data_IF_738458022204
#
_entry.id   IF_738458022204
#
_cell.length_a   1.000
_cell.length_b   1.000
_cell.length_c   1.000
_cell.angle_alpha   90.00
_cell.angle_beta   90.00
_cell.angle_gamma   90.00
#
_symmetry.space_group_name_H-M   'P 1'
#
loop_
_entity.id
_entity.type
_entity.pdbx_description
1 polymer ?
#
# COMPACT_ATOMS: atom_id res chain seq x y z
N UNK A 1 -26.64 15.69 21.90
CA UNK A 1 -25.66 15.43 22.88
C UNK A 1 -26.16 13.78 22.00
N UNK A 2 -24.37 13.31 21.33
CA UNK A 2 -23.99 12.30 21.11
C UNK A 2 -24.04 11.33 21.57
N UNK A 3 -24.37 9.99 21.90
CA UNK A 3 -23.91 9.08 22.88
C UNK A 3 -22.46 8.62 22.80
N UNK A 4 -21.84 8.28 23.66
CA UNK A 4 -20.88 7.81 23.51
C UNK A 4 -20.58 6.69 22.28
N UNK A 5 -19.68 6.52 21.83
CA UNK A 5 -19.72 5.07 20.71
C UNK A 5 -19.21 4.00 21.64
N UNK A 6 -20.08 2.96 22.20
CA UNK A 6 -19.91 1.99 23.12
C UNK A 6 -18.71 1.27 22.27
N UNK A 7 -17.25 1.36 22.68
CA UNK A 7 -16.44 0.56 22.26
C UNK A 7 -16.28 -1.02 21.55
N UNK A 8 -17.35 -1.91 21.90
CA UNK A 8 -17.79 -2.74 21.68
C UNK A 8 -18.16 -3.06 19.96
N UNK A 9 -18.49 -1.83 19.53
CA UNK A 9 -19.14 -1.78 18.47
C UNK A 9 -18.21 -1.54 16.88
N UNK A 10 -17.09 -0.97 17.77
CA UNK A 10 -15.71 -0.64 16.57
C UNK A 10 -14.83 -1.94 15.91
N UNK A 11 -15.05 -3.21 16.53
CA UNK A 11 -14.83 -3.97 15.79
C UNK A 11 -15.74 -4.39 14.79
N UNK A 12 -17.27 -3.72 14.84
CA UNK A 12 -18.21 -4.47 13.27
C UNK A 12 -18.00 -3.33 12.45
N UNK A 13 -17.46 -2.00 13.16
CA UNK A 13 -17.87 -1.38 12.12
C UNK A 13 -16.23 -0.61 11.55
N UNK A 14 -14.98 -0.82 12.29
CA UNK A 14 -13.79 -1.27 11.48
C UNK A 14 -13.23 -2.73 11.62
N UNK A 15 -12.90 -2.92 10.05
CA UNK A 15 -12.26 -4.40 9.57
C UNK A 15 -10.72 -4.26 10.30
N UNK A 16 -10.71 -4.70 11.75
CA UNK A 16 -9.45 -4.88 12.07
C UNK A 16 -8.79 -6.43 11.13
N UNK A 17 -9.55 -6.98 10.51
CA UNK A 17 -8.68 -8.34 9.11
C UNK A 17 -7.34 -7.65 8.56
N UNK A 18 -7.23 -6.43 8.38
CA UNK A 18 -6.07 -6.08 8.45
C UNK A 18 -4.78 -6.26 8.88
N UNK A 19 -5.08 -5.70 10.22
CA UNK A 19 -3.94 -5.47 11.62
C UNK A 19 -4.11 -7.32 11.69
N UNK A 20 -4.71 -8.22 11.83
CA UNK A 20 -4.55 -9.46 12.17
C UNK A 20 -3.82 -10.39 11.34
N UNK A 21 -3.80 -9.65 9.91
CA UNK A 21 -3.13 -10.61 8.79
C UNK A 21 -1.41 -10.43 9.11
N UNK A 22 -1.55 -8.61 8.99
CA UNK A 22 -0.33 -8.10 9.06
C UNK A 22 0.68 -8.20 10.41
N UNK A 23 0.05 -8.34 11.33
CA UNK A 23 0.77 -8.36 12.73
C UNK A 23 0.88 -10.25 12.95
N UNK A 24 0.00 -11.20 12.14
CA UNK A 24 0.55 -12.37 12.13
C UNK A 24 1.42 -12.73 10.93
N UNK A 25 1.42 -12.13 10.12
CA UNK A 25 2.62 -11.89 9.19
C UNK A 25 4.22 -11.26 9.90
N UNK A 26 4.28 -10.44 10.57
CA UNK A 26 5.29 -9.73 11.22
C UNK A 26 5.62 -10.75 12.75
N UNK A 27 4.73 -11.48 12.97
CA UNK A 27 5.13 -12.29 14.03
C UNK A 27 5.69 -13.68 13.68
N UNK A 28 5.16 -13.88 12.29
CA UNK A 28 5.78 -15.23 11.66
C UNK A 28 7.13 -14.90 10.89
N UNK A 29 7.39 -13.94 10.90
CA UNK A 29 8.56 -13.46 9.93
C UNK A 29 9.79 -13.34 11.18
N UNK A 30 9.79 -12.10 13.13
CA UNK A 30 10.18 -12.88 13.91
C UNK A 30 10.50 -14.41 14.61
N UNK A 31 9.88 -15.07 14.42
CA UNK A 31 9.67 -16.24 14.99
C UNK A 31 10.36 -16.86 14.12
N UNK A 32 10.43 -16.97 12.85
CA UNK A 32 10.04 -18.42 11.99
C UNK A 32 10.92 -18.01 10.85
N UNK A 33 11.26 -16.80 10.50
CA UNK A 33 12.22 -16.28 9.37
C UNK A 33 13.46 -16.58 9.43
N UNK A 34 14.45 -16.86 8.34
CA UNK A 34 15.49 -16.98 8.29
C UNK A 34 16.40 -15.48 8.01
N UNK A 35 17.76 -15.54 8.81
CA UNK A 35 18.16 -14.47 8.81
C UNK A 35 19.31 -14.71 7.66
N UNK A 36 19.14 -13.50 6.88
CA UNK A 36 19.99 -13.28 5.79
C UNK A 36 20.74 -11.88 6.47
N UNK A 37 21.71 -11.95 5.22
CA UNK A 37 22.39 -10.45 5.14
C UNK A 37 22.45 -9.95 3.78
N UNK A 38 22.01 -8.75 3.72
CA UNK A 38 21.51 -7.97 2.74
C UNK A 38 22.62 -7.41 2.10
N UNK A 39 23.48 -7.68 0.93
CA UNK A 39 24.58 -7.14 0.70
C UNK A 39 24.33 -5.82 0.37
N UNK A 40 23.60 -5.39 -0.48
CA UNK A 40 22.58 -4.25 -0.68
C UNK A 40 22.80 -3.10 0.46
N UNK A 41 22.03 -3.37 1.13
CA UNK A 41 21.60 -2.78 2.75
C UNK A 41 22.93 -2.66 3.25
N UNK A 42 23.59 -3.38 3.57
CA UNK A 42 24.86 -3.55 4.40
C UNK A 42 24.04 -4.14 5.68
N UNK A 43 22.90 -4.87 5.95
CA UNK A 43 22.29 -5.12 6.69
C UNK A 43 21.85 -6.16 7.46
N UNK A 44 21.52 -7.36 8.06
CA UNK A 44 20.58 -8.25 8.79
C UNK A 44 19.34 -8.31 8.73
N UNK A 45 18.71 -9.07 7.82
CA UNK A 45 17.21 -8.90 7.60
C UNK A 45 16.48 -10.83 8.26
N UNK A 46 16.02 -10.78 8.55
CA UNK A 46 14.71 -11.73 8.94
C UNK A 46 13.47 -11.95 7.68
N UNK A 47 13.23 -13.14 6.91
CA UNK A 47 12.84 -13.16 5.72
C UNK A 47 11.88 -14.04 5.92
N UNK A 48 10.79 -14.50 4.97
CA UNK A 48 9.96 -15.46 4.66
C UNK A 48 9.99 -15.45 3.12
N UNK A 49 9.81 -16.69 2.83
CA UNK A 49 9.31 -16.78 1.36
C UNK A 49 7.70 -16.79 0.46
N UNK A 50 7.27 -16.78 0.32
CA UNK A 50 5.92 -16.59 -0.45
C UNK A 50 5.32 -16.61 0.27
N UNK A 51 4.65 -14.85 1.14
CA UNK A 51 3.42 -15.15 1.66
C UNK A 51 2.16 -14.19 1.17
N UNK A 52 0.97 -14.46 1.46
CA UNK A 52 0.11 -13.17 0.88
C UNK A 52 -1.17 -12.94 1.90
N UNK A 53 -1.75 -11.46 1.46
CA UNK A 53 -2.56 -10.48 2.49
C UNK A 53 -3.85 -10.77 1.49
N UNK A 54 -4.94 -10.83 1.99
CA UNK A 54 -5.78 -10.71 1.17
C UNK A 54 -7.25 -9.79 1.94
N UNK A 55 -7.32 -8.45 1.29
CA UNK A 55 -8.41 -7.32 2.25
C UNK A 55 -9.72 -7.54 1.11
N UNK A 56 -10.56 -6.91 1.89
CA UNK A 56 -12.38 -6.92 1.37
C UNK A 56 -12.05 -5.45 1.31
N UNK A 57 -12.37 -4.48 0.07
CA UNK A 57 -12.74 -3.23 0.03
C UNK A 57 -13.85 -3.00 -0.21
N UNK A 58 -14.78 -3.71 0.76
CA UNK A 58 -16.29 -2.99 0.29
C UNK A 58 -16.47 -1.68 0.97
N UNK A 59 -16.16 -1.34 2.53
CA UNK A 59 -16.80 -0.41 3.07
C UNK A 59 -16.08 0.41 3.68
N UNK A 60 -14.66 0.38 3.52
CA UNK A 60 -13.26 0.67 3.87
C UNK A 60 -11.95 0.15 3.45
N UNK A 61 -11.34 0.96 3.24
CA UNK A 61 -9.86 0.97 3.26
C UNK A 61 -9.29 1.00 4.67
N UNK A 62 -8.59 -0.57 4.45
CA UNK A 62 -7.87 -0.37 5.92
C UNK A 62 -7.01 -0.10 6.43
N UNK A 63 -6.31 0.52 7.13
CA UNK A 63 -5.27 1.37 7.76
C UNK A 63 -4.62 0.49 8.73
N UNK A 64 -3.56 0.28 8.94
CA UNK A 64 -2.67 -0.06 9.98
C UNK A 64 -2.73 0.80 11.23
N UNK A 65 -3.44 -0.09 12.57
CA UNK A 65 -3.75 0.47 13.20
C UNK A 65 -2.50 0.61 14.33
N UNK A 66 -1.04 -0.73 14.19
CA UNK A 66 -0.24 -0.60 15.19
C UNK A 66 0.67 0.70 15.14
N UNK A 67 0.93 1.45 14.22
CA UNK A 67 1.39 2.26 14.52
C UNK A 67 0.96 3.57 13.86
N UNK A 68 1.72 4.63 13.64
CA UNK A 68 1.40 5.79 12.93
C UNK A 68 1.52 5.93 11.39
N UNK A 69 0.66 5.78 10.90
CA UNK A 69 1.13 6.47 9.33
C UNK A 69 0.11 7.27 8.33
N UNK A 70 0.79 7.75 7.40
CA UNK A 70 0.51 8.76 6.57
C UNK A 70 -0.53 8.93 5.49
N UNK A 71 -1.85 8.16 5.47
CA UNK A 71 -2.82 7.85 4.36
C UNK A 71 -2.52 9.09 3.06
N UNK A 72 -2.66 10.18 3.35
CA UNK A 72 -2.47 11.45 2.21
C UNK A 72 -0.42 11.27 1.43
N UNK A 73 -0.05 10.33 2.18
CA UNK A 73 1.38 10.43 1.49
C UNK A 73 0.75 8.90 0.36
N UNK A 74 0.22 8.04 0.93
CA UNK A 74 -0.17 6.81 -0.44
C UNK A 74 -0.61 7.85 -1.20
N UNK A 75 -1.54 8.39 -1.30
CA UNK A 75 -2.36 8.92 -1.97
C UNK A 75 -1.96 10.09 -3.04
N UNK A 76 -0.95 10.83 -2.54
CA UNK A 76 0.14 11.57 -3.60
C UNK A 76 0.83 10.66 -4.25
N UNK A 77 1.36 9.58 -3.81
CA UNK A 77 2.22 8.77 -4.47
C UNK A 77 1.28 7.88 -5.72
N UNK A 78 0.44 7.83 -5.18
CA UNK A 78 -0.82 6.91 -6.38
C UNK A 78 -1.04 8.12 -7.14
N UNK A 79 -1.40 9.66 -6.74
CA UNK A 79 -1.61 10.41 -7.58
C UNK A 79 -0.61 10.91 -8.63
N UNK A 80 0.51 10.43 -8.31
CA UNK A 80 1.84 11.04 -8.92
C UNK A 80 2.58 9.68 -9.92
N UNK A 81 2.17 8.20 -9.68
CA UNK A 81 1.82 7.24 -10.43
C UNK A 81 1.27 7.51 -11.29
N UNK A 82 -0.56 8.06 -11.33
CA UNK A 82 -1.71 7.56 -12.47
C UNK A 82 -1.06 8.98 -12.98
N UNK A 83 -0.09 9.99 -13.06
CA UNK A 83 0.63 10.79 -13.96
C UNK A 83 1.50 10.19 -15.45
N UNK A 84 1.76 9.06 -15.24
CA UNK A 84 2.90 8.57 -16.30
C UNK A 84 3.98 8.96 -16.10
N UNK A 85 4.50 10.05 -15.30
CA UNK A 85 5.55 10.70 -15.58
C UNK A 85 7.19 9.98 -14.73
N UNK A 86 8.39 10.00 -14.92
CA UNK A 86 9.82 10.40 -14.10
C UNK A 86 9.73 11.25 -13.37
N UNK A 87 9.18 12.52 -13.63
CA UNK A 87 9.45 13.56 -12.44
C UNK A 87 8.87 13.68 -11.02
N UNK A 88 9.77 13.92 -10.11
CA UNK A 88 9.03 14.08 -8.96
C UNK A 88 9.16 15.02 -7.85
N UNK A 89 9.00 15.97 -8.64
CA UNK A 89 8.37 17.28 -8.03
C UNK A 89 7.21 17.59 -7.30
N UNK A 90 5.99 16.90 -8.26
CA UNK A 90 4.74 16.63 -7.65
C UNK A 90 4.76 15.69 -5.63
N UNK A 91 5.42 14.66 -6.49
CA UNK A 91 5.40 13.85 -4.48
C UNK A 91 6.28 14.23 -3.83
N UNK A 92 7.42 15.43 -3.77
CA UNK A 92 8.11 15.99 -3.45
C UNK A 92 7.31 17.11 -2.19
N UNK A 93 6.39 17.31 -2.81
CA UNK A 93 5.21 18.12 -1.77
C UNK A 93 4.92 17.58 -0.97
N UNK A 94 4.60 16.18 -0.50
CA UNK A 94 4.65 15.42 0.78
C UNK A 94 5.09 14.40 0.82
N UNK A 95 6.30 13.90 0.42
CA UNK A 95 7.38 13.43 0.98
C UNK A 95 8.27 13.42 0.07
N UNK A 96 9.58 13.06 1.22
CA UNK A 96 10.79 13.45 1.08
C UNK A 96 11.30 11.59 0.64
N UNK A 97 10.52 10.70 0.23
CA UNK A 97 10.72 9.05 0.37
C UNK A 97 11.76 9.23 -1.09
N UNK A 98 10.80 9.46 -1.60
CA UNK A 98 11.81 8.94 -3.21
C UNK A 98 12.48 10.05 -3.39
N UNK A 99 13.29 11.21 -2.80
CA UNK A 99 14.37 11.72 -2.74
C UNK A 99 15.66 10.86 -3.14
N UNK A 100 15.43 9.97 -2.11
CA UNK A 100 16.65 8.60 -2.15
C UNK A 100 16.76 7.90 -3.41
N UNK A 101 15.78 7.75 -4.08
CA UNK A 101 15.87 6.72 -5.62
C UNK A 101 15.95 7.43 -6.62
N UNK A 102 16.28 8.62 -6.85
CA UNK A 102 16.51 9.58 -7.87
C UNK A 102 17.60 9.42 -8.42
N UNK A 103 17.65 9.06 -9.56
CA UNK A 103 18.39 8.56 -10.60
C UNK A 103 19.40 9.84 -11.18
N UNK A 104 18.63 10.70 -11.27
CA UNK A 104 18.98 12.11 -11.62
C UNK A 104 18.22 12.88 -11.03
N UNK A 105 18.53 14.47 -11.04
CA UNK A 105 17.69 15.70 -10.17
C UNK A 105 16.28 15.96 -10.62
N UNK A 106 15.71 15.42 -9.48
CA UNK A 106 14.03 15.21 -9.28
C UNK A 106 13.48 14.28 -10.86
N UNK A 107 14.26 13.00 -10.85
CA UNK A 107 13.62 11.78 -11.92
C UNK A 107 13.98 10.63 -11.50
N UNK A 108 13.04 9.64 -11.15
CA UNK A 108 13.24 8.30 -11.42
C UNK A 108 13.17 7.77 -12.02
N UNK A 109 14.21 6.97 -12.67
CA UNK A 109 13.70 6.19 -14.15
C UNK A 109 12.98 5.12 -14.35
N UNK A 110 12.81 4.70 -13.12
CA UNK A 110 11.89 3.25 -13.16
C UNK A 110 10.68 3.77 -12.39
N UNK A 111 9.99 4.85 -12.49
CA UNK A 111 8.84 5.30 -12.00
C UNK A 111 7.85 4.36 -11.97
N UNK A 112 7.22 3.88 -10.90
CA UNK A 112 5.96 2.82 -11.71
C UNK A 112 4.84 3.71 -12.60
N UNK A 113 4.38 5.05 -12.64
CA UNK A 113 3.35 5.43 -13.54
C UNK A 113 3.76 5.80 -15.03
N UNK A 114 5.26 5.91 -15.36
CA UNK A 114 6.23 6.16 -16.21
C UNK A 114 6.22 4.47 -17.17
N UNK A 115 6.22 3.34 -16.28
CA UNK A 115 5.91 2.35 -16.51
C UNK A 115 4.55 1.28 -17.24
N UNK A 116 3.96 2.20 -16.12
CA UNK A 116 2.28 1.56 -16.89
C UNK A 116 1.93 2.43 -18.00
N UNK A 117 1.74 3.75 -18.06
CA UNK A 117 1.31 4.84 -18.77
C UNK A 117 2.30 4.87 -20.34
N UNK A 118 3.37 4.93 -20.27
CA UNK A 118 4.13 5.43 -21.01
C UNK A 118 5.40 4.41 -21.53
N UNK A 119 6.65 4.00 -20.96
CA UNK A 119 7.81 3.04 -21.47
C UNK A 119 7.38 1.89 -22.18
N UNK A 120 6.38 1.14 -22.15
CA UNK A 120 6.35 0.22 -23.25
C UNK A 120 5.52 0.15 -24.69
N UNK A 121 5.67 1.63 -24.70
CA UNK A 121 4.85 2.35 -25.97
C UNK A 121 3.52 2.21 -26.11
N UNK A 122 3.03 1.44 -25.05
CA UNK A 122 1.35 1.80 -24.69
C UNK A 122 0.92 2.17 -23.17
N UNK A 123 -0.40 2.96 -23.11
CA UNK A 123 -1.58 3.41 -21.21
C UNK A 123 -1.66 1.96 -21.28
N UNK A 124 -1.03 0.74 -20.04
CA UNK A 124 -1.42 -0.11 -19.84
C UNK A 124 -2.74 0.10 -19.26
N UNK A 125 -2.73 1.55 -18.02
CA UNK A 125 -3.51 1.54 -17.79
C UNK A 125 -5.13 1.76 -17.88
N UNK A 126 -4.88 2.88 -18.42
CA UNK A 126 -6.27 2.93 -20.10
C UNK A 126 -6.63 2.24 -20.36
N UNK A 127 -5.62 1.44 -21.68
CA UNK A 127 -6.47 0.24 -21.80
C UNK A 127 -6.72 -0.59 -21.61
N UNK A 128 -6.31 -1.28 -19.81
CA UNK A 128 -7.49 -2.08 -19.20
C UNK A 128 -8.84 -1.45 -18.28
N UNK A 129 -8.67 0.05 -18.19
CA UNK A 129 -10.11 0.37 -18.01
C UNK A 129 -11.01 0.29 -18.93
N UNK A 130 -10.40 0.07 -20.32
CA UNK A 130 -11.61 0.50 -21.51
C UNK A 130 -11.71 -0.95 -22.03
N UNK A 131 -10.82 -2.42 -21.45
CA UNK A 131 -11.10 -3.63 -22.16
C UNK A 131 -12.29 -4.27 -20.96
N UNK A 132 -12.17 -3.69 -19.73
CA UNK A 132 -12.83 -4.28 -18.69
C UNK A 132 -14.35 -3.02 -18.72
N UNK A 133 -14.38 -1.89 -19.03
CA UNK A 133 -15.57 -1.80 -19.60
C UNK A 133 -16.60 -2.22 -20.77
N UNK A 134 -15.64 -2.94 -22.00
CA UNK A 134 -15.87 -3.37 -22.87
C UNK A 134 -16.51 -4.90 -22.79
N UNK A 135 -15.25 -5.65 -21.86
CA UNK A 135 -15.98 -7.27 -22.02
C UNK A 135 -15.41 -7.16 -19.87
N UNK A 136 -16.55 -6.94 -19.40
CA UNK A 136 -16.15 -7.80 -17.89
C UNK A 136 -15.88 -8.84 -17.45
N UNK A 137 -15.73 -10.07 -18.66
CA UNK A 137 -15.14 -11.52 -17.83
C UNK A 137 -13.68 -11.20 -18.88
N UNK A 138 -12.70 -11.08 -20.07
CA UNK A 138 -11.85 -9.88 -19.71
C UNK A 138 -10.47 -10.99 -19.01
N UNK A 139 -10.10 -11.70 -18.91
CA UNK A 139 -9.17 -12.31 -17.95
C UNK A 139 -7.28 -12.18 -18.25
N UNK A 140 -7.32 -11.19 -19.42
CA UNK A 140 -6.30 -10.96 -20.04
C UNK A 140 -5.60 -9.60 -19.81
N UNK A 141 -6.08 -8.74 -18.40
CA UNK A 141 -6.11 -7.59 -17.91
C UNK A 141 -4.74 -7.45 -16.69
N UNK A 142 -3.58 -7.45 -17.23
CA UNK A 142 -2.74 -7.31 -16.90
C UNK A 142 -1.74 -5.91 -16.76
N UNK A 143 -0.85 -5.37 -15.70
CA UNK A 143 -0.28 -4.16 -15.72
C UNK A 143 0.73 -4.50 -15.07
N UNK A 144 2.26 -4.20 -16.19
CA UNK A 144 3.74 -4.53 -15.88
C UNK A 144 4.15 -3.46 -15.35
N UNK A 145 4.74 -3.68 -14.53
CA UNK A 145 6.01 -2.40 -14.40
C UNK A 145 7.58 -2.87 -13.96
N UNK A 146 7.59 -4.63 -14.37
CA UNK A 146 8.77 -5.27 -14.92
C UNK A 146 9.13 -4.75 -16.04
N UNK A 147 10.02 -4.64 -16.33
CA UNK A 147 11.07 -5.00 -17.94
C UNK A 147 12.06 -5.74 -17.70
N UNK A 148 11.76 -7.06 -18.65
CA UNK A 148 12.67 -7.60 -18.86
C UNK A 148 13.74 -7.55 -19.92
N UNK A 149 13.99 -6.92 -20.29
CA UNK A 149 14.84 -6.28 -20.87
C UNK A 149 15.84 -5.61 -20.28
N UNK A 150 15.59 -4.83 -18.60
CA UNK A 150 16.41 -3.41 -18.56
C UNK A 150 16.54 -4.39 -16.92
N UNK A 151 15.50 -4.37 -16.08
CA UNK A 151 15.47 -4.91 -14.97
C UNK A 151 16.10 -5.84 -14.54
N UNK A 152 16.52 -6.80 -13.37
CA UNK A 152 17.11 -7.48 -12.56
C UNK A 152 18.56 -8.31 -13.31
N UNK A 153 19.05 -9.29 -13.11
CA UNK A 153 19.76 -10.14 -13.76
C UNK A 153 21.14 -9.69 -13.76
N UNK A 154 21.58 -9.18 -14.91
CA UNK A 154 22.77 -8.68 -15.25
C UNK A 154 22.92 -7.36 -15.34
N UNK A 155 21.63 -6.39 -15.09
CA UNK A 155 21.16 -5.40 -14.74
C UNK A 155 20.77 -4.71 -13.71
N UNK A 156 21.19 -5.56 -12.54
CA UNK A 156 21.09 -4.81 -11.01
C UNK A 156 22.19 -3.92 -11.02
N UNK A 157 21.25 -2.61 -10.36
CA UNK A 157 22.51 -1.10 -9.69
C UNK A 157 22.76 -0.88 -10.94
N UNK A 158 21.95 -0.78 -12.20
CA UNK A 158 21.96 0.11 -13.09
C UNK A 158 21.15 1.61 -12.65
N UNK A 159 20.35 1.18 -11.76
CA UNK A 159 19.02 2.11 -11.42
C UNK A 159 18.79 2.11 -9.83
N UNK A 160 18.69 3.37 -9.29
CA UNK A 160 18.70 3.85 -7.82
C UNK A 160 17.46 2.63 -7.52
N UNK A 161 16.52 2.54 -7.99
CA UNK A 161 14.98 2.14 -7.65
C UNK A 161 15.11 1.03 -8.62
N UNK A 162 15.16 -0.56 -8.26
CA UNK A 162 14.54 -1.45 -9.09
C UNK A 162 13.37 -1.68 -8.65
N UNK A 163 12.25 -1.93 -9.75
CA UNK A 163 10.69 -1.98 -8.91
C UNK A 163 10.52 -3.50 -8.06
N UNK A 164 10.20 -3.23 -7.04
CA UNK A 164 9.61 -3.88 -5.97
C UNK A 164 8.26 -5.09 -6.14
N UNK A 165 7.63 -3.79 -6.89
CA UNK A 165 6.40 -4.47 -7.20
C UNK A 165 6.49 -4.46 -8.91
N UNK A 166 5.93 -5.99 -9.27
CA UNK A 166 6.23 -6.19 -10.85
C UNK A 166 5.07 -5.65 -10.97
N UNK A 167 3.96 -5.55 -10.92
CA UNK A 167 2.73 -5.60 -11.54
C UNK A 167 2.07 -6.04 -11.01
N UNK A 168 0.55 -6.02 -11.85
CA UNK A 168 -1.14 -6.27 -10.88
C UNK A 168 -2.02 -6.86 -12.08
N UNK A 169 -2.81 -7.78 -11.89
CA UNK A 169 -3.94 -8.66 -12.50
C UNK A 169 -5.39 -7.74 -12.00
N UNK A 170 -6.32 -7.88 -12.72
CA UNK A 170 -7.87 -7.28 -12.67
C UNK A 170 -8.52 -8.66 -13.29
N UNK A 171 -9.50 -8.54 -12.47
CA UNK A 171 -10.85 -9.18 -12.85
C UNK A 171 -11.88 -8.78 -12.17
N UNK A 172 -13.24 -8.87 -12.55
CA UNK A 172 -14.41 -8.68 -12.21
C UNK A 172 -15.52 -10.03 -12.13
N UNK A 173 -14.61 -10.85 -11.05
CA UNK A 173 -15.41 -12.04 -10.83
C UNK A 173 -16.52 -11.85 -9.21
N UNK A 174 -17.39 -12.14 -9.56
CA UNK A 174 -18.64 -11.64 -8.49
C UNK A 174 -19.07 -10.43 -8.82
N UNK A 175 -19.37 -9.33 -10.29
CA UNK A 175 -19.59 -8.78 -10.04
C UNK A 175 -18.96 -7.37 -9.42
N UNK A 176 -17.82 -7.67 -8.90
CA UNK A 176 -16.93 -6.54 -8.49
C UNK A 176 -15.55 -6.42 -9.00
N UNK A 177 -14.48 -5.66 -8.47
CA UNK A 177 -13.29 -5.28 -9.59
C UNK A 177 -12.65 -5.99 -8.67
N UNK A 178 -11.51 -6.91 -8.95
CA UNK A 178 -10.69 -7.71 -7.57
C UNK A 178 -9.52 -7.16 -8.30
N UNK A 179 -8.27 -7.37 -7.17
CA UNK A 179 -6.71 -6.82 -7.89
C UNK A 179 -5.85 -8.23 -7.41
N UNK A 180 -5.02 -8.25 -7.99
CA UNK A 180 -3.78 -9.01 -7.74
C UNK A 180 -2.52 -8.68 -7.70
N UNK A 181 -1.69 -7.98 -6.68
CA UNK A 181 -0.64 -7.02 -6.60
C UNK A 181 0.55 -8.39 -6.23
N UNK A 182 1.69 -8.08 -7.08
CA UNK A 182 2.61 -9.34 -7.39
C UNK A 182 3.91 -8.38 -7.20
N UNK A 183 4.63 -8.89 -5.37
CA UNK A 183 5.96 -8.32 -5.35
C UNK A 183 6.68 -9.26 -5.27
N UNK A 184 7.93 -9.10 -6.16
CA UNK A 184 9.30 -9.65 -5.79
C UNK A 184 10.11 -9.63 -4.36
N UNK A 185 9.84 -8.38 -3.60
CA UNK A 185 10.49 -7.92 -2.55
C UNK A 185 9.36 -7.05 -1.77
N UNK A 186 9.39 -7.11 -0.42
CA UNK A 186 8.70 -6.56 0.23
C UNK A 186 9.11 -6.44 1.72
N UNK A 187 9.35 -5.12 2.02
CA UNK A 187 10.15 -4.32 3.45
C UNK A 187 8.70 -4.46 4.02
N UNK A 188 8.41 -5.50 4.97
CA UNK A 188 7.04 -5.36 5.91
C UNK A 188 6.66 -4.31 6.64
N UNK A 189 7.69 -3.46 7.33
CA UNK A 189 7.49 -2.97 8.11
C UNK A 189 7.33 -1.50 7.88
N UNK A 190 8.30 -1.02 6.51
CA UNK A 190 7.73 0.62 6.44
C UNK A 190 7.03 0.56 4.96
N UNK A 191 7.58 -0.39 3.73
CA UNK A 191 6.67 -0.57 2.61
C UNK A 191 5.70 -0.89 2.62
N UNK A 192 5.25 -2.11 3.26
CA UNK A 192 3.86 -2.79 2.86
C UNK A 192 2.36 -2.35 3.14
N UNK A 193 2.59 -1.63 4.25
CA UNK A 193 1.56 -0.74 4.95
C UNK A 193 1.13 0.35 3.25
N UNK A 194 2.19 1.09 3.34
CA UNK A 194 1.87 2.55 2.02
C UNK A 194 1.77 1.35 0.61
N UNK A 195 2.12 0.24 0.30
CA UNK A 195 1.73 -0.72 -0.37
C UNK A 195 0.19 -0.81 -0.75
N UNK A 196 -0.05 -1.18 0.26
CA UNK A 196 -1.26 -2.02 0.92
C UNK A 196 -2.56 -0.89 0.54
N UNK A 197 -2.14 0.86 1.05
CA UNK A 197 -2.54 1.50 0.75
C UNK A 197 -2.97 2.35 -0.60
N UNK A 198 -1.93 2.52 -0.97
CA UNK A 198 -1.70 2.88 -2.62
C UNK A 198 -2.47 1.64 -3.62
N UNK A 199 -2.06 0.79 -3.45
CA UNK A 199 -3.11 -0.17 -4.50
C UNK A 199 -4.28 -0.35 -3.73
N UNK A 200 -5.01 -0.31 -2.35
CA UNK A 200 -6.53 -0.14 -2.35
C UNK A 200 -7.15 1.12 -3.04
N UNK A 201 -6.43 2.26 -2.44
CA UNK A 201 -7.11 3.48 -3.46
C UNK A 201 -7.06 3.17 -5.03
N UNK A 202 -5.78 2.95 -5.56
CA UNK A 202 -5.87 2.73 -6.85
C UNK A 202 -7.37 1.40 -7.17
N UNK A 203 -7.19 0.18 -6.74
CA UNK A 203 -8.74 -0.38 -6.93
C UNK A 203 -10.03 0.11 -6.73
N UNK A 204 -10.14 1.43 -5.69
CA UNK A 204 -11.43 2.23 -5.70
C UNK A 204 -11.84 2.69 -7.12
N UNK A 205 -10.42 3.69 -7.24
CA UNK A 205 -10.08 3.98 -8.58
C UNK A 205 -10.60 3.45 -9.84
N UNK A 206 -10.04 2.68 -9.76
CA UNK A 206 -10.48 1.62 -11.08
C UNK A 206 -11.65 1.24 -11.50
N UNK A 207 -12.14 0.79 -10.11
CA UNK A 207 -13.60 -0.09 -10.04
C UNK A 207 -14.55 1.03 -10.60
N UNK A 208 -14.01 2.17 -9.75
CA UNK A 208 -15.26 3.69 -10.02
C UNK A 208 -15.28 4.16 -11.73
N UNK A 209 -13.55 4.50 -12.23
CA UNK A 209 -13.35 4.36 -13.44
C UNK A 209 -14.27 3.12 -14.69
N UNK A 210 -14.33 2.35 -14.45
CA UNK A 210 -14.73 1.06 -14.75
C UNK A 210 -16.06 0.79 -14.65
N UNK A 211 -17.08 1.60 -13.76
CA UNK A 211 -18.37 1.74 -13.33
C UNK A 211 -18.94 -0.16 -12.73
N UNK A 212 -17.91 -0.45 -11.41
CA UNK A 212 -18.43 -1.62 -10.67
C UNK A 212 -17.96 -1.86 -9.33
N UNK A 213 -18.66 -1.95 -8.75
CA UNK A 213 -17.63 -2.33 -6.83
C UNK A 213 -16.75 -2.35 -6.81
N UNK A 214 -16.06 -2.07 -5.87
CA UNK A 214 -14.65 -2.65 -5.25
C UNK A 214 -14.79 -4.01 -4.57
N UNK A 215 -14.04 -4.58 -4.74
CA UNK A 215 -14.04 -5.90 -4.03
C UNK A 215 -12.98 -6.39 -3.24
N UNK A 216 -11.95 -7.27 -3.71
CA UNK A 216 -11.03 -7.99 -3.01
C UNK A 216 -9.64 -7.84 -3.68
N UNK A 217 -8.89 -7.23 -3.16
CA UNK A 217 -7.59 -6.85 -3.41
C UNK A 217 -6.41 -8.28 -2.68
N UNK A 218 -5.72 -8.52 -3.06
CA UNK A 218 -4.50 -9.33 -2.77
C UNK A 218 -3.05 -9.19 -3.00
N UNK A 219 -2.77 -9.50 -2.18
CA UNK A 219 -1.17 -9.41 -2.51
C UNK A 219 -0.34 -10.55 -2.13
N UNK A 220 0.81 -11.06 -3.30
CA UNK A 220 1.19 -12.25 -3.54
C UNK A 220 2.89 -11.49 -3.14
N UNK A 221 3.42 -11.64 -1.87
CA UNK A 221 4.91 -11.16 -1.01
C UNK A 221 6.10 -12.49 -2.12
N UNK A 222 6.84 -12.58 -3.31
CA UNK A 222 7.66 -13.23 -2.56
C UNK A 222 8.73 -13.80 -1.59
N UNK A 223 9.16 -12.72 -1.42
CA UNK A 223 10.28 -12.14 -0.77
C UNK A 223 9.73 -10.99 0.66
N UNK A 224 9.22 -11.41 1.92
CA UNK A 224 8.74 -10.94 2.70
C UNK A 224 10.12 -10.90 4.37
N UNK A 225 10.63 -9.41 4.56
CA UNK A 225 11.46 -9.42 5.60
C UNK A 225 10.99 -7.88 6.25
N UNK A 226 11.87 -8.16 7.43
CA UNK A 226 12.29 -6.88 8.54
C UNK A 226 13.97 -6.89 8.63
N UNK A 227 13.94 -5.72 8.63
CA UNK A 227 15.78 -5.27 8.67
C UNK A 227 15.70 -5.47 10.23
N UNK A 228 16.97 -5.79 10.49
CA UNK A 228 17.59 -5.79 11.90
C UNK A 228 16.84 -4.66 12.50
N UNK A 229 17.33 -3.23 12.25
CA UNK A 229 17.06 -1.92 13.09
C UNK A 229 15.53 -1.86 13.38
N UNK A 230 14.38 -2.84 12.75
CA UNK A 230 13.20 -2.77 13.18
C UNK A 230 12.57 -3.58 13.83
N UNK A 231 13.74 -4.78 14.73
CA UNK A 231 12.86 -5.49 15.34
C UNK A 231 12.46 -4.86 16.44
N UNK A 232 12.54 -4.17 16.97
CA UNK A 232 12.54 -3.47 18.54
C UNK A 232 10.73 -3.09 18.26
N UNK A 233 10.65 -2.38 17.11
CA UNK A 233 9.34 -1.30 16.93
C UNK A 233 8.61 -2.62 16.47
N UNK A 234 8.76 -3.48 15.40
CA UNK A 234 8.25 -5.29 15.32
C UNK A 234 7.59 -5.20 16.67
N UNK A 235 8.50 -6.05 17.00
CA UNK A 235 7.98 -6.72 18.49
C UNK A 235 6.96 -5.56 19.78
N UNK A 236 7.09 -4.22 19.82
CA UNK A 236 5.85 -3.46 20.28
C UNK A 236 4.91 -3.12 19.37
N UNK A 237 4.65 -3.38 18.22
CA UNK A 237 3.65 -3.27 17.10
C UNK A 237 2.64 -4.82 17.87
N UNK A 238 3.54 -5.78 17.81
CA UNK A 238 3.04 -7.16 18.22
C UNK A 238 2.34 -7.45 19.53
N UNK A 239 3.17 -6.75 20.54
CA UNK A 239 2.78 -6.48 21.89
C UNK A 239 1.49 -5.72 22.16
N UNK A 240 1.57 -4.84 21.58
CA UNK A 240 0.36 -3.49 21.29
C UNK A 240 -1.32 -3.91 20.90
N UNK A 241 -0.78 -4.86 19.87
CA UNK A 241 -1.90 -5.60 19.10
C UNK A 241 -2.59 -6.49 20.11
N UNK A 242 -1.59 -7.69 20.65
CA UNK A 242 -2.10 -8.67 21.56
C UNK A 242 -2.75 -7.75 23.11
N UNK A 243 -2.43 -7.20 23.48
CA UNK A 243 -3.17 -6.21 24.64
C UNK A 243 -4.25 -5.55 24.40
N UNK A 244 -4.77 -5.40 22.93
CA UNK A 244 -5.69 -4.78 22.60
C UNK A 244 -6.48 -6.15 21.93
N UNK A 245 -6.53 -7.24 21.30
CA UNK A 245 -6.78 -8.27 21.31
C UNK A 245 -7.55 -8.75 22.74
N UNK A 246 -6.95 -9.07 23.79
CA UNK A 246 -7.21 -9.02 25.38
C UNK A 246 -7.87 -8.16 25.95
N UNK A 247 -7.78 -7.05 25.66
CA UNK A 247 -8.42 -5.91 26.97
C UNK A 247 -9.71 -5.33 25.91
N UNK A 248 -9.75 -5.83 24.79
CA UNK A 248 -10.81 -5.54 23.72
C UNK A 248 -11.46 -3.55 23.71
N UNK A 249 -10.15 -3.19 23.96
CA UNK A 249 -10.21 -1.31 24.10
C UNK A 249 -8.62 -1.36 23.75
N UNK A 250 -8.41 0.15 22.96
CA UNK A 250 -6.83 0.64 23.03
C UNK A 250 -7.23 1.09 24.69
N UNK A 251 -5.29 0.71 25.24
CA UNK A 251 -4.86 0.62 26.51
C UNK A 251 -3.86 2.37 26.73
N UNK A 252 -2.61 2.42 25.46
CA UNK A 252 -1.83 3.13 25.68
C UNK A 252 -1.56 3.55 24.61
N UNK A 253 -2.65 4.05 23.68
CA UNK A 253 -2.74 4.54 21.99
C UNK A 253 -1.50 4.10 21.37
N UNK A 254 -1.10 2.87 21.83
CA UNK A 254 0.12 2.44 20.52
C UNK A 254 -0.85 1.53 19.47
N UNK A 255 -1.81 0.78 19.82
CA UNK A 255 -2.48 0.53 18.72
C UNK A 255 -4.44 0.66 18.93
N UNK A 256 -4.19 1.31 17.77
CA UNK A 256 -5.81 1.92 17.07
C UNK A 256 -6.23 1.44 16.17
N UNK A 257 -7.32 0.75 16.21
CA UNK A 257 -7.74 0.43 14.60
C UNK A 257 -8.15 1.53 13.96
N UNK A 258 -8.13 1.14 12.49
CA UNK A 258 -8.41 2.47 11.50
C UNK A 258 -8.89 1.96 10.23
N UNK A 259 -9.40 3.11 10.05
CA UNK A 259 -10.15 2.53 8.35
C UNK A 259 -11.05 4.25 7.63
N UNK A 260 -10.90 3.91 6.38
CA UNK A 260 -10.91 5.34 6.00
C UNK A 260 -12.12 4.62 5.01
N UNK A 261 -12.89 5.60 4.99
CA UNK A 261 -13.93 5.38 3.65
C UNK A 261 -14.10 5.39 2.42
N UNK A 262 -14.08 4.46 1.52
CA UNK A 262 -14.15 4.33 0.21
C UNK A 262 -14.39 5.69 -0.76
N UNK A 263 -13.05 6.28 -1.32
CA UNK A 263 -13.19 7.53 -1.87
C UNK A 263 -13.98 6.99 -2.79
N UNK A 264 -14.23 8.46 -3.78
CA UNK A 264 -15.34 7.97 -4.80
C UNK A 264 -14.78 8.69 -6.03
N UNK A 265 -13.29 8.68 -6.15
CA UNK A 265 -12.70 9.26 -7.47
C UNK A 265 -12.68 8.18 -8.55
N UNK A 266 -12.59 8.73 -9.60
CA UNK A 266 -11.91 7.78 -10.65
C UNK A 266 -10.69 8.19 -11.28
N UNK A 267 -9.92 7.03 -11.94
CA UNK A 267 -8.61 7.61 -12.39
C UNK A 267 -8.53 9.12 -12.95
N UNK A 268 -9.42 9.29 -14.38
CA UNK A 268 -9.95 10.07 -14.85
C UNK A 268 -9.74 11.72 -14.35
N UNK A 269 -10.24 11.35 -12.82
CA UNK A 269 -10.72 12.40 -12.00
C UNK A 269 -9.29 13.04 -10.74
N UNK A 270 -8.87 11.50 -10.84
CA UNK A 270 -7.23 11.59 -9.94
C UNK A 270 -6.42 12.82 -10.89
N UNK A 271 -6.14 12.01 -11.98
CA UNK A 271 -5.52 12.69 -12.51
C UNK A 271 -5.63 14.41 -13.04
N UNK A 272 -6.81 14.32 -13.33
CA UNK A 272 -7.32 16.34 -13.33
C UNK A 272 -7.08 16.70 -12.44
N UNK A 273 -7.18 16.44 -10.90
CA UNK A 273 -7.43 17.21 -9.72
C UNK A 273 -5.88 16.55 -8.77
N UNK A 274 -4.64 16.40 -8.78
CA UNK A 274 -4.38 15.42 -8.38
C UNK A 274 -4.42 15.60 -6.41
N UNK A 275 -3.84 17.35 -6.56
CA UNK A 275 -3.82 17.81 -5.26
C UNK A 275 -4.86 17.76 -4.44
N UNK A 276 -6.47 17.83 -5.05
CA UNK A 276 -7.47 17.67 -4.42
C UNK A 276 -8.01 16.73 -3.52
N UNK A 277 -7.48 15.89 -4.39
CA UNK A 277 -7.54 13.73 -4.14
C UNK A 277 -7.18 13.93 -2.75
N UNK A 278 -5.17 14.09 -2.62
CA UNK A 278 -4.81 14.47 -1.64
C UNK A 278 -5.43 14.95 -0.59
N UNK A 279 -5.49 16.25 -0.73
CA UNK A 279 -6.30 16.64 0.46
C UNK A 279 -7.61 16.11 0.94
N UNK A 280 -8.39 15.95 0.35
CA UNK A 280 -9.47 14.82 0.76
C UNK A 280 -9.23 13.35 1.27
N UNK A 281 -8.31 12.56 0.94
CA UNK A 281 -7.37 11.69 1.80
C UNK A 281 -7.24 11.99 3.28
N UNK A 282 -6.64 13.01 3.21
CA UNK A 282 -5.83 13.84 4.22
C UNK A 282 -6.90 14.35 5.39
N UNK A 283 -8.34 14.57 4.83
CA UNK A 283 -9.80 15.19 5.80
C UNK A 283 -10.48 13.74 6.12
N UNK A 284 -10.45 13.04 5.16
CA UNK A 284 -11.41 11.72 5.50
C UNK A 284 -10.47 10.89 6.82
N UNK A 285 -9.27 10.70 6.62
CA UNK A 285 -8.20 10.19 7.85
C UNK A 285 -8.69 10.92 8.86
N UNK A 286 -8.47 12.47 9.24
CA UNK A 286 -8.19 12.90 10.42
C UNK A 286 -9.39 13.08 11.20
N UNK A 287 -10.91 12.94 10.12
CA UNK A 287 -12.01 12.79 10.48
C UNK A 287 -12.37 11.44 11.22
N UNK A 288 -11.69 10.49 10.69
CA UNK A 288 -12.39 8.97 11.04
C UNK A 288 -11.68 9.10 12.32
N UNK A 289 -10.09 9.40 12.65
CA UNK A 289 -9.51 9.50 14.21
C UNK A 289 -10.13 10.58 14.99
N UNK A 290 -10.71 11.59 14.84
CA UNK A 290 -11.48 11.99 15.63
C UNK A 290 -12.46 11.89 15.85
N UNK A 291 -13.22 10.87 15.30
CA UNK A 291 -14.39 10.08 15.52
C UNK A 291 -14.21 8.82 16.54
N UNK A 292 -12.58 8.53 16.69
CA UNK A 292 -12.17 7.30 17.58
C UNK A 292 -11.52 8.09 18.95
N UNK A 293 -11.36 9.35 18.75
CA UNK A 293 -10.57 9.52 19.84
C UNK A 293 -9.35 9.82 20.15
N UNK A 294 -8.58 8.77 19.57
CA UNK A 294 -7.37 8.28 19.73
C UNK A 294 -6.42 8.50 18.78
N UNK A 295 -5.07 8.85 18.95
CA UNK A 295 -4.16 8.91 18.09
C UNK A 295 -3.09 7.80 18.13
N UNK A 296 -2.70 7.52 16.64
CA UNK A 296 -1.78 6.38 16.62
C UNK A 296 0.03 6.35 17.41
N UNK A 297 0.80 6.71 18.47
CA UNK A 297 1.79 7.33 18.91
C UNK A 297 3.39 6.39 18.50
N UNK A 298 3.20 5.04 18.12
CA UNK A 298 4.08 4.61 17.38
C UNK A 298 4.40 5.39 15.97
N UNK A 299 6.32 5.77 16.51
CA UNK A 299 6.70 6.45 15.27
C UNK A 299 7.12 5.63 14.24
N UNK A 300 7.53 6.80 13.30
CA UNK A 300 7.04 6.15 11.48
C UNK A 300 9.01 5.68 11.66
N UNK A 301 9.62 4.27 11.22
CA UNK A 301 10.51 3.76 11.30
C UNK A 301 11.50 4.36 10.12
N UNK A 302 12.59 4.11 10.06
CA UNK A 302 13.08 4.53 9.29
C UNK A 302 13.56 4.08 7.76
N UNK A 303 13.33 4.39 6.24
CA UNK A 303 13.72 3.76 5.06
C UNK A 303 15.11 3.51 5.08
N UNK A 304 15.60 1.80 4.74
CA UNK A 304 16.66 0.79 4.91
C UNK A 304 16.74 1.19 3.66
N UNK A 305 18.03 1.69 3.06
CA UNK A 305 18.50 1.61 1.45
C UNK A 305 19.21 0.72 1.29
#
# INVERSE_FOLDING_TARGET
MDKPINNLNLHKQYNTFFDEQYITLLKRIMNDGYIEFNNRTQTEIKALPQRTLVFNLINHIPVVGARKIFPHVAAAELAWTLQGTQDTTFIKKYSKMWDKFEDEPNKVLTAYGYRWRTQFGRDQLMEAIEALRKDRSNRQVWVTAWDAATDGLNNIGKCKNMPCILGFMLNTIGNKLNMMVVLRSSDTVVGLPYDVLMYSFLLCALAKSIGVPTGKIFFALSHAHIYSAHYDIVQRMINSFEKYTIMKRPIDQEFVPQAIPIPQHSVEQIIANPDDYVNEIKQLYNHSLDRIGFNPKLDFPDVIQ
#
